data_IF_056512633944
#
_entry.id   IF_056512633944
#
_cell.length_a   1.000
_cell.length_b   1.000
_cell.length_c   1.000
_cell.angle_alpha   90.00
_cell.angle_beta   90.00
_cell.angle_gamma   90.00
#
_symmetry.space_group_name_H-M   'P 1'
#
loop_
_entity.id
_entity.type
_entity.pdbx_description
1 polymer ?
#
# COMPACT_ATOMS: atom_id res chain seq x y z
N UNK A 1 -10.94 27.62 20.93
CA UNK A 1 -9.68 27.48 21.42
C UNK A 1 -8.55 26.07 21.03
N UNK A 2 -9.41 24.83 21.73
CA UNK A 2 -8.77 23.67 20.73
C UNK A 2 -8.89 23.42 19.42
N UNK A 3 -10.41 24.05 18.73
CA UNK A 3 -9.93 23.69 17.34
C UNK A 3 -8.87 24.55 16.24
N UNK A 4 -8.95 25.53 16.80
CA UNK A 4 -8.20 27.00 16.10
C UNK A 4 -6.56 26.31 16.74
N UNK A 5 -6.29 25.74 17.61
CA UNK A 5 -4.94 25.40 17.92
C UNK A 5 -4.60 23.77 17.53
N UNK A 6 -5.44 22.92 17.29
CA UNK A 6 -5.64 21.25 16.22
C UNK A 6 -5.14 21.64 14.43
N UNK A 7 -5.86 22.84 14.20
CA UNK A 7 -5.56 23.03 12.62
C UNK A 7 -4.66 24.02 12.76
N UNK A 8 -3.73 24.96 13.35
CA UNK A 8 -2.60 25.00 13.53
C UNK A 8 -1.42 24.53 13.21
N UNK A 9 -1.76 23.14 14.37
CA UNK A 9 -1.14 22.04 14.24
C UNK A 9 -1.23 21.55 12.56
N UNK A 10 -2.41 21.18 12.30
CA UNK A 10 -2.37 20.46 11.18
C UNK A 10 -1.56 21.72 10.17
N UNK A 11 -1.62 22.93 10.01
CA UNK A 11 -0.99 23.35 9.16
C UNK A 11 0.55 23.41 9.00
N UNK A 12 1.17 23.34 10.13
CA UNK A 12 2.45 23.10 10.53
C UNK A 12 2.83 21.81 10.23
N UNK A 13 2.24 20.62 10.63
CA UNK A 13 2.28 19.17 9.87
C UNK A 13 2.32 19.07 8.31
N UNK A 14 1.46 19.62 7.45
CA UNK A 14 1.80 20.10 6.31
C UNK A 14 2.51 20.92 5.64
N UNK A 15 3.04 21.89 6.44
CA UNK A 15 3.75 22.36 5.98
C UNK A 15 5.37 21.47 5.94
N UNK A 16 5.73 20.87 7.16
CA UNK A 16 6.96 19.98 7.44
C UNK A 16 6.68 18.51 6.39
N UNK A 17 5.84 18.18 6.28
CA UNK A 17 5.49 17.17 5.04
C UNK A 17 5.70 17.51 3.82
N UNK A 18 5.46 18.80 3.77
CA UNK A 18 6.06 19.49 1.57
C UNK A 18 7.42 19.41 2.00
N UNK A 19 7.92 20.42 2.84
CA UNK A 19 9.18 20.36 2.97
C UNK A 19 10.35 18.59 2.78
N UNK A 20 9.25 18.27 3.69
CA UNK A 20 10.53 17.05 3.89
C UNK A 20 10.50 16.42 2.44
N UNK A 21 9.11 16.22 1.61
CA UNK A 21 9.32 15.38 0.61
C UNK A 21 9.92 16.66 -0.56
N UNK A 22 9.31 17.50 -0.69
CA UNK A 22 10.45 18.80 -1.69
C UNK A 22 12.04 18.10 -1.18
N UNK A 23 12.74 18.42 -0.44
CA UNK A 23 14.37 18.18 -0.45
C UNK A 23 14.81 16.91 -0.31
N UNK A 24 13.73 15.81 0.22
CA UNK A 24 14.41 14.34 -0.22
C UNK A 24 14.18 14.10 -1.67
N UNK A 25 13.29 14.47 -2.31
CA UNK A 25 12.94 14.37 -3.56
C UNK A 25 13.43 14.77 -4.31
N UNK A 26 14.84 16.00 -3.80
CA UNK A 26 15.78 16.47 -4.56
C UNK A 26 16.91 15.28 -4.77
N UNK A 27 16.93 14.75 -4.21
CA UNK A 27 17.73 13.44 -3.95
C UNK A 27 17.28 12.01 -4.89
N UNK A 28 15.74 11.63 -4.64
CA UNK A 28 15.06 10.75 -5.24
C UNK A 28 15.32 10.87 -7.04
N UNK A 29 15.01 12.22 -7.50
CA UNK A 29 14.85 11.98 -8.62
C UNK A 29 15.60 11.93 -9.69
N UNK A 30 17.21 12.38 -9.01
CA UNK A 30 18.11 12.88 -10.06
C UNK A 30 18.71 11.09 -10.01
N UNK A 31 18.77 10.66 -8.44
CA UNK A 31 18.72 8.89 -8.85
C UNK A 31 17.85 7.98 -9.41
N UNK A 32 16.97 8.07 -9.19
CA UNK A 32 15.47 7.77 -10.45
C UNK A 32 16.28 8.11 -11.69
N UNK A 33 16.42 8.90 -12.19
CA UNK A 33 16.65 9.07 -13.82
C UNK A 33 18.40 8.65 -13.69
N UNK A 34 19.22 8.48 -13.06
CA UNK A 34 20.39 7.90 -13.11
C UNK A 34 20.18 6.45 -13.40
N UNK A 35 19.44 6.25 -12.37
CA UNK A 35 19.24 4.47 -12.93
C UNK A 35 18.47 3.94 -13.75
N UNK A 36 17.77 4.94 -14.17
CA UNK A 36 17.09 4.53 -15.85
C UNK A 36 17.82 4.57 -16.87
N UNK A 37 18.83 4.88 -16.66
CA UNK A 37 20.02 5.18 -18.09
C UNK A 37 20.91 4.06 -18.17
N UNK A 38 21.05 3.48 -16.41
CA UNK A 38 22.26 2.59 -16.70
C UNK A 38 21.90 1.08 -17.19
N UNK A 39 23.40 1.14 -18.20
CA UNK A 39 22.70 -0.25 -18.80
C UNK A 39 22.83 -1.99 -17.76
N UNK A 40 23.39 -1.58 -16.87
CA UNK A 40 23.99 -2.90 -16.17
C UNK A 40 22.75 -2.86 -14.70
N UNK A 41 22.48 -4.26 -14.51
CA UNK A 41 21.53 -4.66 -13.55
C UNK A 41 22.42 -4.33 -12.13
N UNK A 42 23.53 -4.59 -11.87
CA UNK A 42 23.99 -4.36 -10.67
C UNK A 42 24.24 -3.45 -10.18
N UNK A 43 24.25 -2.42 -11.14
CA UNK A 43 24.39 -1.37 -10.38
C UNK A 43 22.96 -0.49 -10.73
N UNK A 44 21.95 -1.25 -11.42
CA UNK A 44 20.67 -0.86 -11.02
C UNK A 44 20.01 -0.96 -9.89
N UNK A 45 20.60 -2.24 -9.43
CA UNK A 45 20.07 -3.12 -7.87
C UNK A 45 20.14 -1.81 -7.03
N UNK A 46 21.93 -1.53 -7.03
CA UNK A 46 22.70 -0.79 -6.22
C UNK A 46 22.24 0.78 -5.86
N UNK A 47 21.53 1.40 -7.30
CA UNK A 47 21.22 2.46 -7.16
C UNK A 47 19.91 2.19 -6.30
N UNK A 48 18.95 1.42 -6.79
CA UNK A 48 17.78 0.97 -5.93
C UNK A 48 17.74 0.63 -4.36
N UNK A 49 18.72 0.52 -4.06
CA UNK A 49 19.26 0.34 -2.49
C UNK A 49 19.07 1.42 -1.61
N UNK A 50 19.96 2.38 -2.79
CA UNK A 50 20.11 3.90 -1.96
C UNK A 50 19.27 4.69 -2.14
N UNK A 51 17.97 4.21 -3.25
CA UNK A 51 16.40 5.01 -3.60
C UNK A 51 15.99 4.85 -2.38
N UNK A 52 16.08 3.49 -2.02
CA UNK A 52 15.23 2.96 -0.98
C UNK A 52 15.47 3.63 0.32
N UNK A 53 16.61 3.51 0.66
CA UNK A 53 17.62 4.27 2.16
C UNK A 53 16.92 5.86 1.96
N UNK A 54 16.96 6.36 0.60
CA UNK A 54 16.46 7.73 0.61
C UNK A 54 14.68 7.92 0.99
N UNK A 55 14.04 6.65 0.56
CA UNK A 55 12.75 6.47 0.95
C UNK A 55 12.47 6.54 2.65
N UNK A 56 12.80 5.24 3.11
CA UNK A 56 13.49 5.11 4.67
C UNK A 56 13.68 6.20 5.34
N UNK A 57 14.25 7.38 4.84
CA UNK A 57 14.67 8.08 5.54
C UNK A 57 13.33 9.42 5.45
N UNK A 58 12.77 9.24 4.10
CA UNK A 58 11.45 10.36 4.77
C UNK A 58 10.52 9.85 5.13
N UNK A 59 10.46 8.59 5.73
CA UNK A 59 8.82 7.84 6.22
C UNK A 59 10.05 7.90 7.74
N UNK A 60 11.01 7.98 8.02
CA UNK A 60 11.74 8.30 9.20
C UNK A 60 11.48 9.61 9.75
N UNK A 61 11.42 10.63 8.84
CA UNK A 61 11.70 12.30 9.27
C UNK A 61 10.22 11.86 9.55
N UNK A 62 9.07 11.84 8.79
CA UNK A 62 7.78 11.77 9.16
C UNK A 62 7.20 10.75 10.36
N UNK A 63 8.11 10.63 10.76
CA UNK A 63 7.88 9.42 12.28
C UNK A 63 7.84 10.72 13.25
N UNK A 64 9.22 11.18 13.01
CA UNK A 64 9.57 12.43 14.27
C UNK A 64 8.30 13.31 14.47
N UNK A 65 8.22 14.18 13.27
CA UNK A 65 6.99 14.90 13.39
C UNK A 65 5.78 14.79 13.95
N UNK A 66 5.42 13.70 13.68
CA UNK A 66 4.00 13.05 14.34
C UNK A 66 4.15 12.67 15.48
N UNK A 67 5.35 12.03 16.17
CA UNK A 67 5.46 11.73 17.46
C UNK A 67 5.64 13.01 18.07
N UNK A 68 6.65 14.07 17.88
CA UNK A 68 6.26 15.26 18.52
C UNK A 68 5.39 15.91 18.50
N UNK A 69 4.71 16.10 17.30
CA UNK A 69 3.49 17.41 17.51
C UNK A 69 2.15 16.34 17.96
N UNK A 70 2.02 15.16 17.28
CA UNK A 70 0.45 14.32 17.43
C UNK A 70 0.86 13.24 18.79
N UNK A 71 1.99 12.56 19.42
CA UNK A 71 2.12 11.61 20.53
C UNK A 71 0.40 10.59 20.79
N UNK A 72 0.73 9.92 19.15
CA UNK A 72 -0.37 9.02 18.80
C UNK A 72 -0.21 7.63 19.64
N UNK A 73 -1.16 7.00 20.51
CA UNK A 73 -1.14 6.16 21.16
C UNK A 73 -1.67 5.27 20.22
N UNK A 74 -0.79 4.22 19.28
CA UNK A 74 -1.55 3.33 19.18
C UNK A 74 -1.11 1.97 19.10
N UNK A 75 -1.86 1.52 19.17
CA UNK A 75 -2.21 -0.12 19.94
C UNK A 75 -1.58 -0.61 18.58
N UNK A 76 -0.67 -1.72 18.76
CA UNK A 76 0.39 -2.77 17.77
C UNK A 76 0.14 -3.77 17.92
N UNK A 77 -0.68 -4.92 17.52
CA UNK A 77 -0.63 -6.05 18.26
C UNK A 77 -0.40 -6.73 17.12
N UNK A 78 0.60 -8.12 16.96
CA UNK A 78 1.51 -8.72 16.34
C UNK A 78 2.56 -8.67 15.35
N UNK A 79 3.54 -7.59 15.92
CA UNK A 79 4.73 -6.63 15.48
C UNK A 79 5.75 -8.04 14.98
N UNK A 80 5.34 -9.47 15.80
CA UNK A 80 6.37 -9.87 15.56
C UNK A 80 6.34 -11.05 14.08
N UNK A 81 5.22 -10.44 13.63
CA UNK A 81 4.70 -10.95 12.10
C UNK A 81 5.37 -10.09 11.32
N UNK A 82 5.49 -9.06 11.72
CA UNK A 82 6.40 -8.01 10.78
C UNK A 82 8.08 -8.40 10.69
N UNK A 83 8.64 -9.01 9.21
CA UNK A 83 9.66 -10.25 8.67
C UNK A 83 10.70 -8.79 8.55
N UNK A 84 11.95 -8.83 8.45
CA UNK A 84 13.33 -7.81 7.67
C UNK A 84 13.66 -8.39 6.64
N UNK A 85 13.37 -9.67 5.96
CA UNK A 85 13.97 -9.90 5.01
C UNK A 85 13.10 -10.70 3.99
N UNK A 86 13.76 -10.90 3.16
CA UNK A 86 12.69 -12.09 1.98
C UNK A 86 11.78 -10.80 1.05
N UNK A 87 11.14 -12.00 0.17
CA UNK A 87 10.24 -10.88 -0.15
C UNK A 87 8.74 -11.42 0.25
N UNK A 88 7.92 -10.25 0.53
CA UNK A 88 6.72 -10.82 0.98
C UNK A 88 5.19 -9.95 0.27
N UNK A 89 4.47 -10.17 0.43
CA UNK A 89 2.72 -9.23 0.17
C UNK A 89 2.37 -9.45 1.40
N UNK A 90 1.59 -8.18 1.17
CA UNK A 90 0.77 -7.68 2.56
C UNK A 90 -0.41 -6.83 1.59
N UNK A 91 -1.57 -6.60 2.81
CA UNK A 91 -2.51 -6.17 2.32
C UNK A 91 -3.04 -5.49 3.55
N UNK A 92 -4.22 -4.66 3.42
CA UNK A 92 -4.62 -4.36 4.21
C UNK A 92 -6.01 -3.40 4.15
N UNK A 93 -7.53 -3.43 4.62
CA UNK A 93 -8.75 -2.29 4.52
C UNK A 93 -7.93 -0.55 4.42
N UNK A 94 -8.72 0.08 4.00
CA UNK A 94 -8.68 1.02 3.70
C UNK A 94 -9.34 2.31 3.63
N UNK A 95 -9.09 2.91 4.89
CA UNK A 95 -10.65 3.93 5.20
C UNK A 95 -9.40 5.30 4.67
N UNK A 96 -8.33 5.60 4.85
CA UNK A 96 -7.98 6.95 4.83
C UNK A 96 -6.80 6.82 4.02
N UNK A 97 -6.36 8.10 3.41
CA UNK A 97 -4.87 8.31 3.43
C UNK A 97 -3.85 7.87 4.56
N UNK A 98 -4.36 8.08 6.07
CA UNK A 98 -3.42 7.84 6.90
C UNK A 98 -2.99 6.63 7.00
N UNK A 99 -3.58 5.48 6.20
CA UNK A 99 -3.59 4.54 6.59
C UNK A 99 -1.66 4.08 6.46
N UNK A 100 -1.79 4.96 4.78
CA UNK A 100 -0.15 4.48 4.15
C UNK A 100 0.47 5.10 5.08
N UNK A 101 0.36 5.93 5.92
CA UNK A 101 1.84 6.80 7.24
C UNK A 101 1.63 5.93 8.32
N UNK A 102 0.26 5.23 8.72
CA UNK A 102 0.25 4.51 9.68
C UNK A 102 1.11 3.41 9.41
N UNK A 103 0.74 2.50 7.90
CA UNK A 103 1.62 1.46 7.61
C UNK A 103 2.83 1.83 7.56
N UNK A 104 3.06 2.62 6.79
CA UNK A 104 5.21 2.78 6.80
C UNK A 104 5.80 2.91 7.90
N UNK A 105 5.14 3.92 9.00
CA UNK A 105 5.93 4.54 10.28
C UNK A 105 5.88 2.63 11.01
N UNK A 106 5.36 1.82 11.17
CA UNK A 106 5.23 0.83 11.79
C UNK A 106 6.13 -0.57 10.83
N UNK A 107 6.35 -0.57 9.61
CA UNK A 107 7.29 -1.50 8.67
C UNK A 107 8.41 -0.65 8.79
N UNK A 108 8.60 0.40 8.56
CA UNK A 108 10.23 1.49 8.08
C UNK A 108 11.21 0.41 8.75
N UNK A 109 12.01 0.56 7.88
CA UNK A 109 13.43 -0.15 8.24
C UNK A 109 13.27 -2.35 9.15
N UNK A 110 11.91 -2.25 9.01
CA UNK A 110 11.47 -3.76 9.87
C UNK A 110 11.09 -4.72 8.76
N UNK A 111 10.61 -4.26 7.48
CA UNK A 111 10.52 -4.93 6.66
C UNK A 111 10.84 -4.59 5.48
N UNK A 112 11.19 -5.20 4.44
CA UNK A 112 11.45 -4.44 2.97
C UNK A 112 10.52 -3.24 2.36
N UNK A 113 11.07 -2.44 1.67
CA UNK A 113 9.98 -1.42 1.50
C UNK A 113 8.70 -1.55 0.90
N UNK A 114 7.57 -1.28 1.36
CA UNK A 114 6.10 -1.45 0.64
C UNK A 114 6.01 -0.52 -0.46
N UNK A 115 5.93 -1.41 -1.70
CA UNK A 115 5.58 -1.15 -3.07
C UNK A 115 3.90 -0.98 -3.65
N UNK A 116 3.35 -0.07 -3.09
CA UNK A 116 1.79 0.38 -3.62
C UNK A 116 1.76 0.43 -4.19
N UNK A 117 0.26 -0.06 -4.76
CA UNK A 117 -0.33 0.08 -6.67
C UNK A 117 -0.81 1.33 -6.44
N UNK A 118 -0.28 1.80 -7.49
CA UNK A 118 -0.55 3.25 -7.62
C UNK A 118 -1.39 3.27 -9.06
N UNK A 119 -2.47 4.24 -8.89
CA UNK A 119 -3.22 4.81 -10.16
C UNK A 119 -2.13 5.41 -10.73
N UNK A 120 -2.37 4.98 -12.60
CA UNK A 120 -1.45 5.41 -13.34
C UNK A 120 -1.16 6.76 -13.14
N UNK A 121 -3.03 7.89 -13.41
CA UNK A 121 -2.61 9.52 -13.19
C UNK A 121 -2.14 9.63 -11.98
N UNK A 122 -1.24 9.06 -10.88
CA UNK A 122 -0.65 9.84 -10.03
C UNK A 122 0.67 10.45 -10.13
N UNK A 123 0.98 9.77 -11.24
CA UNK A 123 2.54 9.61 -12.15
C UNK A 123 2.61 11.46 -12.33
N UNK A 124 1.46 12.11 -13.07
CA UNK A 124 1.55 13.38 -13.47
C UNK A 124 1.63 13.91 -11.93
N UNK A 125 1.34 13.92 -11.06
CA UNK A 125 1.80 14.33 -9.84
C UNK A 125 2.95 15.25 -9.68
N UNK A 126 2.99 16.60 -9.69
CA UNK A 126 4.45 17.07 -9.50
C UNK A 126 5.48 16.88 -8.27
N UNK A 127 6.42 16.77 -8.52
CA UNK A 127 7.25 15.83 -7.41
C UNK A 127 7.02 14.53 -7.18
N UNK A 128 6.14 14.59 -6.28
CA UNK A 128 5.54 13.14 -5.74
C UNK A 128 5.43 11.97 -6.74
N UNK A 129 4.97 12.35 -7.99
CA UNK A 129 4.80 11.06 -8.81
C UNK A 129 6.27 11.14 -9.38
N UNK A 130 7.28 11.10 -9.72
CA UNK A 130 8.70 11.52 -10.14
C UNK A 130 9.15 10.51 -9.02
N UNK A 131 9.39 10.77 -7.65
CA UNK A 131 9.34 10.69 -6.31
C UNK A 131 9.05 9.08 -6.29
N UNK A 132 7.81 8.46 -6.38
CA UNK A 132 7.07 7.26 -6.50
C UNK A 132 7.72 6.43 -7.46
N UNK A 133 7.89 7.13 -8.62
CA UNK A 133 8.40 6.37 -9.56
C UNK A 133 9.77 5.94 -9.85
N UNK A 134 10.90 6.82 -8.99
CA UNK A 134 12.28 6.42 -8.79
C UNK A 134 12.53 5.92 -7.92
N UNK A 135 11.15 5.38 -6.99
CA UNK A 135 11.04 3.96 -5.91
C UNK A 135 10.14 3.43 -6.60
N UNK A 136 10.29 2.60 -7.63
CA UNK A 136 9.68 1.29 -8.38
C UNK A 136 8.29 1.39 -8.27
N UNK A 137 7.44 1.96 -7.69
CA UNK A 137 6.11 2.09 -7.36
C UNK A 137 5.55 1.62 -8.73
N UNK A 138 5.00 0.32 -8.51
CA UNK A 138 3.90 0.24 -9.67
C UNK A 138 2.50 1.01 -10.38
N UNK A 139 2.29 1.76 -10.96
CA UNK A 139 1.45 2.26 -11.74
C UNK A 139 0.61 1.20 -12.62
N UNK A 140 -0.53 1.39 -12.64
CA UNK A 140 -1.41 0.69 -13.10
C UNK A 140 -2.82 1.42 -13.46
N UNK A 141 -2.86 1.52 -15.07
CA UNK A 141 -4.00 1.70 -15.54
C UNK A 141 -5.32 0.67 -15.24
N UNK A 142 -5.92 1.17 -14.74
CA UNK A 142 -7.22 0.46 -14.55
C UNK A 142 -8.45 0.25 -15.28
N UNK A 143 -9.00 -0.35 -16.25
CA UNK A 143 -10.19 0.08 -17.08
C UNK A 143 -11.19 -0.02 -16.54
N UNK A 144 -11.73 0.45 -16.60
CA UNK A 144 -13.46 0.33 -16.44
C UNK A 144 -14.24 -0.46 -17.60
N UNK A 145 -15.23 -1.36 -16.94
CA UNK A 145 -16.08 -2.34 -18.07
C UNK A 145 -16.73 -1.28 -19.27
N UNK A 146 -16.97 -0.49 -18.99
CA UNK A 146 -17.68 0.80 -20.44
C UNK A 146 -16.31 0.93 -21.22
N UNK A 147 -15.18 1.21 -20.95
CA UNK A 147 -14.04 1.31 -21.62
C UNK A 147 -12.97 -0.24 -22.21
N UNK A 148 -13.78 -1.52 -21.03
CA UNK A 148 -13.29 -2.55 -22.10
C UNK A 148 -14.23 -2.91 -23.24
N UNK A 149 -15.50 -2.71 -22.94
CA UNK A 149 -16.99 -2.59 -24.10
C UNK A 149 -16.88 -2.03 -25.62
N UNK A 150 -15.83 -0.69 -25.06
CA UNK A 150 -15.63 0.36 -26.45
C UNK A 150 -14.53 -0.12 -26.93
N UNK A 151 -13.13 -0.69 -25.96
CA UNK A 151 -12.18 -1.13 -26.70
C UNK A 151 -11.95 -2.41 -26.11
N UNK A 152 -12.21 -3.31 -26.38
CA UNK A 152 -12.14 -5.13 -26.30
C UNK A 152 -10.75 -4.80 -25.85
N UNK A 153 -9.46 -4.71 -27.00
CA UNK A 153 -8.07 -4.52 -26.61
C UNK A 153 -7.06 -3.93 -25.80
N UNK A 154 -8.11 -3.55 -24.94
CA UNK A 154 -7.50 -2.83 -23.49
C UNK A 154 -7.39 -4.37 -22.52
N UNK A 155 -8.21 -5.38 -22.67
CA UNK A 155 -8.66 -6.50 -22.25
C UNK A 155 -7.18 -7.13 -21.43
N UNK A 156 -7.07 -7.04 -20.10
CA UNK A 156 -5.14 -8.05 -19.72
C UNK A 156 -4.21 -6.92 -20.17
N UNK A 157 -4.79 -5.95 -20.42
CA UNK A 157 -3.05 -4.83 -20.42
C UNK A 157 -2.77 -3.97 -19.35
N UNK A 158 -3.94 -4.29 -18.05
CA UNK A 158 -3.72 -3.80 -16.88
C UNK A 158 -2.48 -4.64 -16.35
N UNK A 159 -2.92 -6.38 -16.68
CA UNK A 159 -2.43 -7.14 -15.97
C UNK A 159 -0.81 -7.28 -16.79
N UNK A 160 -0.78 -6.79 -18.06
CA UNK A 160 0.50 -7.05 -18.89
C UNK A 160 1.63 -5.44 -17.81
N UNK A 161 1.17 -4.49 -18.07
CA UNK A 161 1.50 -3.62 -17.51
C UNK A 161 2.23 -3.95 -16.09
N UNK A 162 1.07 -4.26 -15.20
CA UNK A 162 1.55 -4.85 -13.73
C UNK A 162 2.95 -5.85 -13.91
N UNK A 163 2.50 -7.09 -15.29
CA UNK A 163 3.72 -7.90 -14.93
C UNK A 163 4.99 -7.11 -15.00
N UNK A 164 5.00 -6.18 -16.07
CA UNK A 164 6.18 -5.42 -16.45
C UNK A 164 6.55 -4.76 -15.08
N UNK A 165 6.07 -3.88 -14.24
CA UNK A 165 6.44 -3.19 -13.55
C UNK A 165 6.71 -4.11 -12.23
N UNK A 166 6.45 -5.31 -11.76
CA UNK A 166 6.59 -6.60 -10.80
C UNK A 166 8.10 -6.93 -11.55
N UNK A 167 8.41 -6.97 -12.88
CA UNK A 167 9.42 -7.76 -13.39
C UNK A 167 10.99 -7.64 -12.58
N UNK A 168 11.07 -5.73 -12.25
CA UNK A 168 12.20 -5.54 -11.27
C UNK A 168 12.47 -6.12 -10.06
N UNK A 169 11.10 -6.08 -9.35
CA UNK A 169 11.33 -6.79 -8.24
C UNK A 169 11.68 -8.60 -8.23
N UNK A 170 11.92 -9.34 -9.09
CA UNK A 170 12.72 -10.50 -9.12
C UNK A 170 14.52 -10.42 -8.02
N UNK A 171 14.92 -9.18 -8.55
CA UNK A 171 16.02 -8.46 -8.55
C UNK A 171 16.51 -8.17 -6.55
N UNK A 172 15.72 -7.53 -5.64
CA UNK A 172 16.14 -6.79 -4.76
C UNK A 172 14.33 -7.43 -4.01
N UNK A 173 14.51 -7.96 -2.59
CA UNK A 173 13.63 -7.92 -1.58
C UNK A 173 12.40 -6.45 -1.21
N UNK A 174 11.44 -6.87 -1.88
CA UNK A 174 10.67 -5.72 -1.67
C UNK A 174 8.88 -6.35 -0.89
N UNK A 175 8.25 -5.77 -0.70
CA UNK A 175 7.00 -6.23 0.35
C UNK A 175 6.17 -5.56 -0.93
N UNK A 176 5.30 -6.22 -1.67
CA UNK A 176 4.16 -5.71 -2.46
C UNK A 176 3.52 -5.56 -1.70
N UNK A 177 2.35 -4.72 -1.66
CA UNK A 177 1.30 -4.47 -0.73
C UNK A 177 0.61 -3.48 -1.92
N UNK A 178 -1.16 -4.47 -1.75
CA UNK A 178 -2.25 -4.01 -2.22
C UNK A 178 -3.21 -4.03 -1.09
N UNK A 179 -3.72 -2.86 -0.73
CA UNK A 179 -5.36 -2.35 -0.76
C UNK A 179 -6.20 -3.43 -1.19
N UNK A 180 -6.38 -4.17 -0.88
CA UNK A 180 -7.61 -5.21 -1.46
C UNK A 180 -9.18 -4.72 -2.08
N UNK A 181 -9.48 -3.66 -1.15
CA UNK A 181 -10.13 -2.96 -1.74
C UNK A 181 -10.39 -1.89 -2.77
N UNK A 182 -9.20 -1.50 -3.54
CA UNK A 182 -8.84 -1.13 -4.36
C UNK A 182 -9.01 0.72 -4.61
N UNK A 183 -10.10 0.92 -3.66
CA UNK A 183 -10.03 2.16 -2.76
C UNK A 183 -10.28 2.63 -1.49
N UNK A 184 -10.49 3.76 -0.87
CA UNK A 184 -11.01 3.97 0.29
C UNK A 184 -12.45 3.66 0.36
N UNK A 185 -12.56 3.26 1.62
CA UNK A 185 -13.93 2.98 2.08
C UNK A 185 -15.10 4.03 2.14
N UNK A 186 -16.36 4.05 1.69
CA UNK A 186 -17.22 5.27 1.59
C UNK A 186 -18.82 4.46 1.71
N UNK A 187 -19.67 4.89 2.40
CA UNK A 187 -20.87 4.35 2.22
C UNK A 187 -21.10 4.23 1.03
N UNK A 188 -21.03 5.34 0.18
CA UNK A 188 -21.84 5.44 -1.18
C UNK A 188 -21.16 4.08 -1.97
N UNK A 189 -19.70 4.16 -1.98
CA UNK A 189 -18.95 2.48 -2.38
C UNK A 189 -19.63 1.01 -2.09
N UNK A 190 -19.54 1.09 -0.63
CA UNK A 190 -20.17 0.14 -0.07
C UNK A 190 -21.70 -0.26 -0.89
N UNK A 191 -22.14 0.66 -0.94
CA UNK A 191 -23.82 0.47 -1.04
C UNK A 191 -23.94 0.14 -2.74
N UNK A 192 -22.83 0.65 -3.81
CA UNK A 192 -23.17 0.22 -5.04
C UNK A 192 -22.41 -0.51 -5.53
N UNK A 193 -21.33 -1.83 -4.18
CA UNK A 193 -20.81 -2.56 -4.79
C UNK A 193 -21.60 -3.91 -3.95
N UNK A 194 -22.80 -3.63 -3.27
CA UNK A 194 -23.43 -4.72 -2.65
C UNK A 194 -22.73 -5.51 -1.87
N UNK A 195 -21.86 -4.95 -0.81
CA UNK A 195 -20.85 -5.43 0.12
C UNK A 195 -21.36 -6.41 0.87
N UNK A 196 -20.94 -7.21 0.85
CA UNK A 196 -21.64 -8.47 2.32
C UNK A 196 -20.47 -8.07 3.61
N UNK A 197 -19.75 -7.81 3.93
CA UNK A 197 -19.45 -6.88 5.09
C UNK A 197 -19.47 -5.82 5.59
N UNK A 198 -19.96 -5.69 6.72
CA UNK A 198 -20.08 -4.35 7.33
C UNK A 198 -19.42 -3.20 6.87
N UNK A 199 -18.32 -3.28 7.09
CA UNK A 199 -17.08 -2.22 7.75
C UNK A 199 -15.86 -2.65 6.53
N UNK A 200 -16.49 -2.99 5.34
CA UNK A 200 -15.48 -3.54 4.35
C UNK A 200 -16.07 -2.67 2.77
N UNK A 201 -15.36 -2.95 1.95
CA UNK A 201 -15.52 -3.24 0.25
C UNK A 201 -15.14 -4.40 -0.08
N UNK A 202 -15.73 -4.57 -1.19
CA UNK A 202 -14.96 -6.19 -1.34
C UNK A 202 -14.09 -6.23 -2.02
N UNK A 203 -13.52 -6.85 -1.60
CA UNK A 203 -11.55 -7.39 -1.95
C UNK A 203 -11.51 -7.60 -3.65
N UNK A 204 -10.55 -6.57 -3.93
CA UNK A 204 -10.02 -7.23 -5.68
C UNK A 204 -8.88 -8.52 -5.60
N UNK A 205 -8.76 -9.08 -6.09
CA UNK A 205 -7.89 -10.48 -5.96
C UNK A 205 -6.49 -10.42 -7.04
N UNK A 206 -6.94 -8.69 -8.23
CA UNK A 206 -6.00 -9.06 -9.32
C UNK A 206 -4.91 -8.64 -8.96
N UNK A 207 -4.66 -8.06 -7.87
CA UNK A 207 -3.22 -6.91 -7.48
C UNK A 207 -2.67 -8.45 -6.81
N UNK A 208 -2.66 -9.10 -5.98
CA UNK A 208 -2.47 -10.25 -5.08
C UNK A 208 -1.97 -11.12 -6.03
N UNK A 209 -2.94 -11.56 -6.87
CA UNK A 209 -2.60 -12.79 -7.46
C UNK A 209 -1.55 -12.64 -9.01
N UNK A 210 -1.56 -11.19 -8.93
CA UNK A 210 -0.24 -10.81 -10.26
C UNK A 210 1.12 -10.97 -9.39
N UNK A 211 1.03 -10.25 -8.14
CA UNK A 211 2.10 -9.92 -7.45
C UNK A 211 2.97 -11.77 -6.75
N UNK A 212 1.57 -12.89 -6.42
CA UNK A 212 2.21 -14.21 -6.36
C UNK A 212 2.68 -15.06 -7.53
N UNK A 213 1.78 -14.40 -9.00
CA UNK A 213 2.62 -15.41 -9.76
C UNK A 213 3.81 -14.61 -11.04
N UNK A 214 4.30 -13.92 -9.87
CA UNK A 214 5.97 -13.00 -10.33
C UNK A 214 6.65 -13.28 -9.21
N UNK A 215 6.22 -13.36 -8.13
CA UNK A 215 7.49 -13.47 -7.01
C UNK A 215 7.79 -14.73 -6.52
N UNK A 216 7.96 -16.21 -7.09
CA UNK A 216 7.99 -17.34 -6.47
C UNK A 216 8.45 -17.52 -5.50
N UNK A 217 9.32 -16.47 -4.73
CA UNK A 217 9.97 -16.33 -3.10
C UNK A 217 8.94 -16.35 -2.15
N UNK A 218 7.43 -15.99 -2.52
CA UNK A 218 6.25 -15.64 -1.37
C UNK A 218 5.72 -16.79 -0.98
N UNK A 219 5.48 -17.25 0.10
CA UNK A 219 4.76 -17.94 1.06
C UNK A 219 3.94 -17.83 1.76
N UNK A 220 3.76 -16.56 2.40
CA UNK A 220 3.09 -15.76 3.61
C UNK A 220 2.70 -14.40 2.53
N UNK A 221 1.30 -14.12 3.77
CA UNK A 221 0.86 -12.91 3.57
C UNK A 221 0.80 -12.26 4.60
N UNK A 222 0.91 -11.07 4.77
CA UNK A 222 0.49 -10.25 6.01
C UNK A 222 0.30 -9.33 5.84
N UNK A 223 -1.59 -9.77 6.45
CA UNK A 223 -2.43 -8.84 6.77
C UNK A 223 -2.79 -8.27 7.86
N UNK A 224 -2.96 -6.76 7.52
CA UNK A 224 -2.77 -5.85 8.32
C UNK A 224 -4.36 -5.44 8.44
N UNK A 225 -4.87 -5.34 9.90
CA UNK A 225 -6.07 -4.83 9.95
C UNK A 225 -6.10 -3.29 10.88
N UNK A 226 -6.44 -2.42 10.50
CA UNK A 226 -6.31 -0.98 10.50
C UNK A 226 -8.07 -0.78 11.26
N UNK A 227 -8.15 -0.23 12.65
CA UNK A 227 -9.21 0.22 13.17
C UNK A 227 -9.09 1.22 13.62
N UNK A 228 -9.53 2.43 13.39
CA UNK A 228 -9.51 3.55 13.71
C UNK A 228 -11.02 3.85 14.79
N UNK A 229 -10.98 4.75 16.10
CA UNK A 229 -11.74 4.70 16.85
C UNK A 229 -12.87 5.53 16.37
N UNK A 230 -12.60 6.57 15.79
CA UNK A 230 -13.56 7.64 14.46
C UNK A 230 -13.81 6.57 12.98
N UNK A 231 -15.41 6.87 12.91
CA UNK A 231 -16.12 6.71 11.56
C UNK A 231 -15.35 7.08 10.23
N UNK A 232 -15.39 8.17 10.35
CA UNK A 232 -14.58 8.92 9.58
C UNK A 232 -13.72 9.92 9.97
N UNK A 233 -12.32 9.30 9.02
CA UNK A 233 -11.03 10.04 9.25
C UNK A 233 -10.52 10.68 8.11
N UNK A 234 -10.25 11.73 8.14
CA UNK A 234 -9.97 12.75 7.00
C UNK A 234 -8.69 12.17 6.91
N UNK A 235 -7.32 12.76 6.12
CA UNK A 235 -6.20 13.06 5.97
C UNK A 235 -5.90 14.46 6.86
N UNK A 236 -6.61 15.10 6.82
CA UNK A 236 -6.55 16.86 7.61
C UNK A 236 -6.65 16.61 9.25
N UNK A 237 -7.79 15.68 9.36
CA UNK A 237 -7.66 15.14 10.68
C UNK A 237 -6.44 14.36 11.42
N UNK A 238 -5.74 13.38 10.76
CA UNK A 238 -4.15 12.99 10.69
C UNK A 238 -3.56 13.90 10.92
N UNK A 239 -3.19 14.96 10.19
CA UNK A 239 -2.63 16.50 9.92
C UNK A 239 -2.59 17.15 11.50
N UNK A 240 -4.04 17.33 11.65
CA UNK A 240 -4.19 17.76 12.82
C UNK A 240 -3.85 17.22 13.99
N UNK A 241 -3.62 16.01 14.25
CA UNK A 241 -3.19 15.15 15.28
C UNK A 241 -4.76 15.00 15.91
N UNK A 242 -5.26 14.57 15.48
CA UNK A 242 -7.16 14.52 16.08
C UNK A 242 -7.16 12.63 16.08
N UNK A 243 -6.49 11.98 15.52
CA UNK A 243 -5.91 10.30 15.30
C UNK A 243 -4.58 10.14 16.45
N UNK A 244 -5.83 10.15 17.59
CA UNK A 244 -5.16 9.92 18.75
C UNK A 244 -4.86 8.05 18.74
N UNK A 245 -6.07 7.31 18.71
CA UNK A 245 -6.05 6.33 19.14
C UNK A 245 -6.39 5.03 17.81
N UNK A 246 -5.44 4.27 17.52
CA UNK A 246 -5.47 3.42 16.49
C UNK A 246 -5.36 1.59 16.80
N UNK A 247 -5.88 1.30 16.43
CA UNK A 247 -5.17 -0.63 16.57
C UNK A 247 -5.08 -1.14 15.29
N UNK A 248 -3.88 -1.64 15.21
CA UNK A 248 -3.65 -2.18 14.21
C UNK A 248 -3.16 -3.56 14.63
N UNK A 249 -3.67 -4.37 13.67
CA UNK A 249 -3.53 -5.84 14.29
C UNK A 249 -2.95 -6.83 13.25
N UNK A 250 -1.98 -7.20 12.88
CA UNK A 250 -0.80 -7.61 11.95
C UNK A 250 -0.97 -9.32 12.03
N UNK A 251 -1.54 -10.18 11.52
CA UNK A 251 -1.12 -11.54 11.48
C UNK A 251 -0.77 -11.71 9.79
N UNK A 252 0.02 -12.62 10.21
CA UNK A 252 1.01 -13.59 8.87
C UNK A 252 -0.04 -14.97 8.80
N UNK A 253 -0.58 -14.84 7.32
CA UNK A 253 -1.25 -15.91 7.03
C UNK A 253 -0.94 -16.73 6.13
N UNK A 254 -0.37 -18.02 5.85
CA UNK A 254 -0.10 -18.86 5.50
C UNK A 254 -0.57 -19.35 3.92
N UNK A 255 0.03 -18.79 2.51
CA UNK A 255 -0.68 -18.73 1.41
C UNK A 255 -1.44 -20.53 1.52
N UNK A 256 -2.50 -21.14 0.87
CA UNK A 256 -2.68 -22.00 0.72
C UNK A 256 -1.28 -22.70 -0.83
N UNK A 257 -0.53 -24.00 -0.86
CA UNK A 257 0.13 -24.00 -1.78
C UNK A 257 -0.18 -24.33 -2.98
N UNK A 258 -1.55 -24.71 -2.85
CA UNK A 258 -2.32 -24.34 -5.05
C UNK A 258 -1.74 -22.92 -5.24
N UNK A 259 -1.99 -21.95 -4.30
CA UNK A 259 -1.89 -21.08 -5.12
C UNK A 259 -0.65 -20.30 -5.25
N UNK A 260 0.10 -20.70 -5.02
CA UNK A 260 1.68 -20.37 -4.91
C UNK A 260 2.58 -21.30 -6.19
N UNK A 261 2.79 -20.57 -6.91
CA UNK A 261 3.68 -20.63 -8.30
C UNK A 261 2.88 -21.48 -9.56
N UNK A 262 1.43 -20.94 -9.53
CA UNK A 262 0.55 -21.51 -10.27
C UNK A 262 0.18 -19.89 -11.26
N UNK A 263 -0.49 -20.12 -12.60
CA UNK A 263 -0.76 -19.17 -13.31
C UNK A 263 -2.08 -18.85 -12.86
N UNK A 264 -2.29 -18.33 -11.85
CA UNK A 264 -3.51 -17.66 -11.34
C UNK A 264 -4.49 -16.80 -11.90
N UNK A 265 -3.44 -16.30 -12.91
CA UNK A 265 -4.33 -15.52 -13.98
C UNK A 265 -4.93 -16.01 -14.98
N UNK A 266 -4.23 -17.24 -15.46
CA UNK A 266 -4.91 -18.01 -16.67
C UNK A 266 -5.36 -18.89 -16.00
N UNK A 267 -5.96 -19.52 -15.36
CA UNK A 267 -6.44 -20.84 -14.92
C UNK A 267 -7.51 -19.94 -13.91
N UNK A 268 -8.93 -19.94 -14.39
CA UNK A 268 -10.16 -19.20 -14.43
C UNK A 268 -10.65 -20.29 -13.22
N UNK A 269 -10.33 -21.65 -13.16
CA UNK A 269 -10.96 -21.81 -11.79
C UNK A 269 -10.17 -21.61 -10.34
N UNK A 270 -8.92 -21.57 -10.31
CA UNK A 270 -7.85 -21.44 -9.21
C UNK A 270 -8.03 -20.28 -9.21
N UNK A 271 -8.42 -19.20 -9.73
CA UNK A 271 -8.10 -17.51 -9.37
C UNK A 271 -10.07 -17.13 -8.42
N UNK A 272 -11.06 -18.09 -9.38
CA UNK A 272 -12.07 -18.25 -8.29
C UNK A 272 -11.98 -18.79 -6.88
N UNK A 273 -11.22 -19.69 -6.59
CA UNK A 273 -10.90 -20.22 -5.19
C UNK A 273 -9.61 -19.18 -5.16
N UNK A 274 -8.79 -18.44 -5.08
CA UNK A 274 -8.11 -17.50 -4.53
C UNK A 274 -9.16 -16.59 -4.17
N UNK A 275 -9.89 -16.05 -4.88
CA UNK A 275 -10.99 -14.67 -4.74
C UNK A 275 -11.74 -15.35 -3.27
N UNK A 276 -12.56 -16.64 -3.03
CA UNK A 276 -12.94 -17.20 -2.32
C UNK A 276 -12.26 -17.50 -0.84
N UNK A 277 -10.73 -17.87 -1.03
CA UNK A 277 -10.20 -17.67 0.01
C UNK A 277 -9.82 -16.03 0.57
N UNK A 278 -9.57 -15.07 -0.26
CA UNK A 278 -9.42 -13.98 0.12
C UNK A 278 -10.81 -13.22 0.86
N UNK A 279 -11.50 -13.83 0.13
CA UNK A 279 -12.78 -13.46 0.79
C UNK A 279 -13.42 -13.62 2.48
N UNK A 280 -12.77 -15.15 2.38
CA UNK A 280 -12.66 -15.23 3.90
C UNK A 280 -12.04 -14.41 5.14
N UNK A 281 -10.57 -13.98 3.95
CA UNK A 281 -9.75 -13.61 5.13
C UNK A 281 -10.65 -12.01 5.60
N UNK A 282 -11.55 -11.23 4.17
CA UNK A 282 -12.53 -10.07 4.77
C UNK A 282 -13.17 -10.13 5.46
N UNK A 283 -14.24 -11.31 6.02
CA UNK A 283 -14.70 -11.89 6.63
C UNK A 283 -14.41 -11.88 8.00
N UNK A 284 -13.25 -12.52 8.44
CA UNK A 284 -12.55 -12.07 9.33
C UNK A 284 -12.36 -10.82 10.11
N UNK A 285 -11.76 -10.08 9.13
CA UNK A 285 -11.41 -8.88 8.79
C UNK A 285 -12.35 -7.99 9.48
N UNK A 286 -13.77 -8.18 9.06
CA UNK A 286 -14.47 -7.33 9.02
C UNK A 286 -15.00 -7.82 10.74
N UNK A 287 -14.70 -9.09 11.22
CA UNK A 287 -15.64 -9.69 12.30
C UNK A 287 -15.01 -8.67 13.38
N UNK A 288 -13.55 -8.84 13.24
CA UNK A 288 -12.43 -7.42 14.37
C UNK A 288 -13.13 -6.17 14.47
N UNK A 289 -13.29 -5.87 13.15
CA UNK A 289 -14.07 -4.09 12.83
C UNK A 289 -14.83 -4.32 13.87
N UNK A 290 -15.90 -5.23 13.53
CA UNK A 290 -17.08 -5.10 14.17
C UNK A 290 -17.40 -5.27 16.13
N UNK A 291 -16.11 -5.77 16.62
CA UNK A 291 -16.12 -6.33 17.83
C UNK A 291 -16.04 -4.75 18.39
N UNK A 292 -16.62 -4.28 19.22
CA UNK A 292 -16.14 -2.88 20.51
C UNK A 292 -15.67 -3.50 21.31
N UNK A 293 -14.25 -3.51 21.33
CA UNK A 293 -13.53 -3.76 22.84
C UNK A 293 -14.02 -2.66 23.26
#
# INVERSE_FOLDING_TARGET
MKFLFENLVGIISLTILVLNTAILSCLLIPLGIIKFFLPITSLKVLFTKFIIKVGELWIFTNKIWVKALHNPKWQIIGKENIKSDGWTIATSNHQSIADIFLLQDITNRKMPMLKFFMKYVLIYVPVIGLSWWALDMPFLKRYTKKQLEKNPKLAGKDVREMKRALKHYALYPVTVFSFAEGTRFTLKKHHNQNSPFKNLLRPKEGGLATALSLVNKIDSLIDFTIKFDSKKISFWDYLCGRVNSVKIIIKEIKIPKKFLNENLLDNHSLRSEFKEWLNSLWLEKDLVLSNRD
#
